data_IF_237338644102
#
_entry.id   IF_237338644102
#
_cell.length_a   1.000
_cell.length_b   1.000
_cell.length_c   1.000
_cell.angle_alpha   90.00
_cell.angle_beta   90.00
_cell.angle_gamma   90.00
#
_symmetry.space_group_name_H-M   'P 1'
#
loop_
_entity.id
_entity.type
_entity.pdbx_description
1 polymer ?
#
# COMPACT_ATOMS: atom_id res chain seq x y z
N UNK A 1 -5.43 -15.89 3.18
CA UNK A 1 -4.67 -15.92 1.82
C UNK A 1 -4.58 -17.40 2.63
N UNK A 2 -4.08 -18.33 3.23
CA UNK A 2 -3.45 -19.48 3.61
C UNK A 2 -4.72 -20.90 3.31
N UNK A 3 -6.05 -20.15 3.35
CA UNK A 3 -6.90 -20.91 2.90
C UNK A 3 -7.16 -20.89 1.29
N UNK A 4 -6.66 -19.99 0.59
CA UNK A 4 -6.76 -20.21 -1.12
C UNK A 4 -6.00 -20.74 -1.67
N UNK A 5 -5.09 -21.66 -1.07
CA UNK A 5 -4.65 -22.65 -2.14
C UNK A 5 -3.24 -23.16 -1.37
N UNK A 6 -2.90 -24.18 -2.29
CA UNK A 6 -1.08 -24.38 -2.21
C UNK A 6 0.04 -23.63 -2.15
N UNK A 7 0.33 -22.61 -3.40
CA UNK A 7 0.65 -21.57 -3.93
C UNK A 7 0.01 -20.82 -4.12
N UNK A 8 0.60 -19.21 -4.37
CA UNK A 8 0.01 -18.20 -4.74
C UNK A 8 1.07 -17.25 -5.88
N UNK A 9 -0.42 -17.02 -6.40
CA UNK A 9 0.37 -16.10 -7.54
C UNK A 9 -0.96 -14.32 -7.34
N UNK A 10 -0.72 -13.55 -8.57
CA UNK A 10 -1.30 -12.46 -8.89
C UNK A 10 -2.72 -12.34 -8.43
N UNK A 11 -3.55 -13.37 -8.54
CA UNK A 11 -5.03 -13.47 -8.62
C UNK A 11 -5.46 -13.86 -7.36
N UNK A 12 -4.49 -14.55 -6.26
CA UNK A 12 -4.73 -14.91 -4.75
C UNK A 12 -4.44 -13.96 -3.81
N UNK A 13 -3.17 -12.88 -4.56
CA UNK A 13 -3.06 -11.73 -3.78
C UNK A 13 -4.01 -10.41 -3.56
N UNK A 14 -4.52 -10.79 -5.41
CA UNK A 14 -5.71 -9.37 -5.28
C UNK A 14 -7.08 -9.52 -4.27
N UNK A 15 -6.98 -11.21 -4.57
CA UNK A 15 -8.37 -11.46 -3.78
C UNK A 15 -8.12 -11.24 -2.28
N UNK A 16 -7.18 -11.41 -1.48
CA UNK A 16 -7.17 -11.36 -0.54
C UNK A 16 -7.32 -9.61 -0.20
N UNK A 17 -6.39 -8.81 -0.77
CA UNK A 17 -6.38 -8.03 -0.60
C UNK A 17 -7.32 -6.68 -0.61
N UNK A 18 -8.86 -7.60 -1.60
CA UNK A 18 -10.29 -7.21 -2.01
C UNK A 18 -10.62 -8.14 -0.42
N UNK A 19 -10.92 -8.81 0.09
CA UNK A 19 -11.09 -9.39 1.36
C UNK A 19 -10.47 -8.48 2.50
N UNK A 20 -9.72 -8.14 2.73
CA UNK A 20 -9.57 -7.21 3.76
C UNK A 20 -9.79 -6.26 3.81
N UNK A 21 -10.04 -5.34 2.17
CA UNK A 21 -10.40 -3.67 2.06
C UNK A 21 -12.04 -4.06 2.55
N UNK A 22 -12.81 -5.18 1.84
CA UNK A 22 -14.26 -5.24 2.10
C UNK A 22 -14.72 -5.61 3.51
N UNK A 23 -13.43 -6.54 4.02
CA UNK A 23 -13.70 -6.16 5.73
C UNK A 23 -13.68 -5.39 6.35
N UNK A 24 -13.06 -4.41 6.10
CA UNK A 24 -12.63 -3.12 6.70
C UNK A 24 -14.12 -2.17 6.68
N UNK A 25 -14.22 -2.31 5.15
CA UNK A 25 -15.27 -1.65 4.97
C UNK A 25 -16.63 -1.82 5.99
N UNK A 26 -16.55 -2.98 5.87
CA UNK A 26 -17.95 -3.63 6.61
C UNK A 26 -18.23 -3.46 8.51
N UNK A 27 -16.80 -3.52 8.68
CA UNK A 27 -16.71 -4.03 9.93
C UNK A 27 -15.82 -3.13 10.89
N UNK A 28 -15.63 -1.79 10.25
CA UNK A 28 -14.47 -0.39 11.00
C UNK A 28 -14.79 0.91 10.86
N UNK A 29 -15.87 1.42 11.69
CA UNK A 29 -16.49 3.17 11.71
C UNK A 29 -15.27 3.76 11.24
N UNK A 30 -14.15 3.39 11.47
CA UNK A 30 -13.05 4.23 11.41
C UNK A 30 -11.91 3.99 10.05
N UNK A 31 -12.37 3.33 9.33
CA UNK A 31 -12.19 2.54 8.19
C UNK A 31 -11.45 3.82 7.27
N UNK A 32 -10.08 3.99 7.25
CA UNK A 32 -9.69 5.17 6.59
C UNK A 32 -8.50 4.67 5.42
N UNK A 33 -8.85 5.38 3.89
CA UNK A 33 -8.03 4.68 2.81
C UNK A 33 -6.91 6.00 2.43
N UNK A 34 -6.32 6.64 2.87
CA UNK A 34 -5.42 7.86 3.27
C UNK A 34 -4.89 7.74 1.49
N UNK A 35 -4.53 8.83 0.62
CA UNK A 35 -3.67 9.00 -0.42
C UNK A 35 -2.59 7.67 -0.84
N UNK A 36 -1.69 7.87 0.85
CA UNK A 36 -0.45 6.66 0.80
C UNK A 36 -0.67 5.59 0.76
N UNK A 37 -1.40 5.43 1.94
CA UNK A 37 -1.65 4.28 2.74
C UNK A 37 -2.64 3.47 1.87
N UNK A 38 -3.42 3.56 1.39
CA UNK A 38 -4.72 3.78 0.11
C UNK A 38 -3.69 2.67 -1.45
N UNK A 39 -2.89 3.40 -1.59
CA UNK A 39 -1.80 2.33 -2.96
C UNK A 39 -1.38 2.02 -2.15
N UNK A 40 -0.39 1.79 -1.48
CA UNK A 40 0.13 0.89 -0.54
C UNK A 40 -0.22 -0.12 0.15
N UNK A 41 -1.28 -0.30 0.60
CA UNK A 41 -1.76 -1.61 1.43
C UNK A 41 -2.47 -2.50 0.27
N UNK A 42 -2.70 -2.40 -0.92
CA UNK A 42 -2.99 -2.83 -1.75
C UNK A 42 -1.64 -3.81 -2.54
N UNK A 43 -0.89 -2.64 -2.81
CA UNK A 43 -0.15 -2.86 -3.70
C UNK A 43 1.25 -3.79 -2.78
N UNK A 44 1.04 -3.61 -1.54
CA UNK A 44 1.65 -4.38 -0.61
C UNK A 44 1.33 -6.04 -1.03
N UNK A 45 0.14 -6.33 -1.28
CA UNK A 45 0.03 -8.10 -1.55
C UNK A 45 0.77 -8.53 -2.70
N UNK A 46 1.24 -7.71 -3.69
CA UNK A 46 2.17 -7.69 -4.77
C UNK A 46 3.26 -7.94 -4.12
N UNK A 47 3.63 -7.33 -3.57
CA UNK A 47 5.47 -6.96 -2.82
C UNK A 47 5.15 -8.90 -2.39
N UNK A 48 4.35 -9.38 -1.01
CA UNK A 48 4.54 -10.44 -0.54
C UNK A 48 4.60 -11.55 -1.73
N UNK A 49 3.96 -11.65 -3.12
CA UNK A 49 4.33 -12.46 -4.41
C UNK A 49 6.04 -12.59 -4.82
N UNK A 50 6.09 -11.09 -5.16
CA UNK A 50 7.21 -10.83 -5.72
C UNK A 50 8.47 -10.60 -5.12
N UNK A 51 8.32 -10.67 -3.78
CA UNK A 51 10.02 -10.44 -2.91
C UNK A 51 9.80 -11.96 -2.27
N UNK A 52 9.15 -12.56 -1.80
CA UNK A 52 8.80 -13.82 -0.96
C UNK A 52 8.34 -14.85 -1.59
N UNK A 53 8.66 -15.24 -3.21
CA UNK A 53 8.55 -16.56 -4.04
C UNK A 53 9.78 -16.58 -3.93
N UNK A 54 10.31 -18.50 -3.71
CA UNK A 54 11.54 -18.72 -3.94
C UNK A 54 11.70 -19.11 -5.29
N UNK A 55 13.09 -18.35 -5.64
CA UNK A 55 13.20 -18.24 -6.88
C UNK A 55 14.77 -19.32 -7.34
N UNK A 56 14.54 -20.12 -7.15
CA UNK A 56 15.53 -21.72 -7.28
C UNK A 56 16.07 -21.61 -8.53
N UNK A 57 17.27 -22.52 -8.71
CA UNK A 57 17.59 -22.78 -10.40
C UNK A 57 16.55 -23.85 -10.99
N UNK A 58 15.72 -24.13 -10.71
CA UNK A 58 15.11 -25.00 -11.40
C UNK A 58 13.94 -24.13 -11.43
N UNK A 59 13.27 -22.99 -10.61
CA UNK A 59 12.04 -22.09 -11.31
C UNK A 59 12.40 -20.79 -10.68
N UNK A 60 13.83 -20.23 -11.59
CA UNK A 60 14.19 -18.87 -11.67
C UNK A 60 12.71 -18.29 -11.81
N UNK A 61 11.37 -18.22 -12.43
CA UNK A 61 10.55 -16.77 -11.68
C UNK A 61 9.55 -17.02 -10.63
N UNK A 62 10.40 -18.02 -9.41
CA UNK A 62 9.52 -17.96 -8.32
C UNK A 62 8.14 -18.72 -8.09
N UNK A 63 8.70 -19.34 -6.86
CA UNK A 63 6.91 -19.55 -6.50
C UNK A 63 6.81 -19.43 -5.38
N UNK A 64 5.78 -18.90 -4.99
CA UNK A 64 5.17 -18.94 -3.49
C UNK A 64 4.45 -19.95 -3.32
N UNK A 65 4.76 -20.83 -2.30
CA UNK A 65 3.91 -21.86 -1.53
C UNK A 65 3.34 -21.77 -0.40
N UNK A 66 2.11 -21.99 -0.02
CA UNK A 66 2.08 -22.30 1.47
C UNK A 66 3.14 -21.80 2.80
N UNK A 67 3.79 -23.06 2.51
CA UNK A 67 5.04 -23.29 3.58
C UNK A 67 5.75 -22.17 3.55
N UNK A 68 6.38 -21.76 2.44
CA UNK A 68 7.21 -20.23 2.39
C UNK A 68 5.91 -19.41 2.72
N UNK A 69 5.22 -19.10 2.24
CA UNK A 69 4.53 -17.72 2.91
C UNK A 69 4.41 -17.61 5.05
N UNK A 70 3.93 -19.10 5.34
CA UNK A 70 3.86 -19.42 6.47
C UNK A 70 5.06 -19.22 7.64
N UNK A 71 5.83 -19.29 6.48
CA UNK A 71 7.57 -19.12 7.47
C UNK A 71 7.78 -17.49 7.41
N UNK A 72 7.67 -16.84 6.06
CA UNK A 72 7.96 -15.33 6.18
C UNK A 72 7.43 -14.87 7.25
N UNK A 73 5.81 -15.01 7.69
CA UNK A 73 4.61 -14.62 8.81
C UNK A 73 4.41 -15.48 9.91
N UNK A 74 5.56 -16.43 10.23
CA UNK A 74 5.43 -16.77 11.50
C UNK A 74 4.23 -17.77 11.67
N UNK A 75 3.73 -18.58 10.79
CA UNK A 75 2.10 -18.74 10.71
C UNK A 75 2.40 -20.46 11.00
N UNK A 76 2.00 -21.09 11.68
CA UNK A 76 1.78 -22.55 12.00
C UNK A 76 0.17 -23.13 11.51
N UNK A 77 0.00 -24.52 11.85
CA UNK A 77 -1.24 -24.86 11.86
C UNK A 77 -1.99 -25.41 9.75
N UNK A 78 -2.97 -25.59 9.65
CA UNK A 78 -3.32 -25.94 8.75
C UNK A 78 -4.89 -25.37 8.68
N UNK A 79 -5.69 -25.52 7.05
CA UNK A 79 -6.41 -24.72 7.14
C UNK A 79 -7.79 -25.06 8.19
N UNK A 80 -8.43 -23.59 8.06
CA UNK A 80 -9.46 -23.33 9.71
C UNK A 80 -9.01 -23.06 10.94
N UNK A 81 -7.40 -23.61 10.85
CA UNK A 81 -7.21 -23.39 12.80
C UNK A 81 -5.25 -22.95 12.06
N UNK A 82 -5.04 -21.83 12.10
CA UNK A 82 -4.13 -21.72 11.81
C UNK A 82 -3.69 -20.70 13.24
N UNK A 83 -2.59 -20.90 13.27
CA UNK A 83 -1.54 -19.59 14.77
C UNK A 83 -0.52 -19.07 14.28
N UNK A 84 -0.61 -17.50 14.59
CA UNK A 84 0.39 -16.56 14.00
C UNK A 84 1.52 -16.47 15.44
N UNK A 85 2.62 -16.89 15.42
CA UNK A 85 3.90 -17.14 16.13
C UNK A 85 4.08 -15.72 16.55
N UNK A 86 3.64 -14.61 16.88
CA UNK A 86 4.63 -13.80 16.82
C UNK A 86 6.46 -13.50 17.14
N UNK A 87 7.08 -12.35 16.48
CA UNK A 87 8.19 -12.57 16.36
C UNK A 87 8.96 -13.82 16.35
N UNK A 88 8.54 -14.98 15.63
CA UNK A 88 9.28 -15.89 14.88
C UNK A 88 9.52 -15.39 13.27
N UNK A 89 9.57 -14.45 13.06
CA UNK A 89 9.11 -14.47 11.35
C UNK A 89 11.18 -14.44 10.86
N UNK A 90 10.85 -15.62 9.37
CA UNK A 90 12.08 -16.12 9.31
C UNK A 90 11.61 -16.94 7.86
N UNK A 91 13.17 -16.08 6.98
CA UNK A 91 13.31 -17.21 5.32
C UNK A 91 13.13 -17.86 5.54
N UNK A 92 12.93 -18.68 5.22
CA UNK A 92 12.66 -20.54 5.00
C UNK A 92 14.05 -20.85 4.47
N UNK A 93 14.65 -21.69 5.12
CA UNK A 93 15.92 -22.88 4.75
C UNK A 93 15.78 -22.74 2.92
N UNK A 94 16.72 -22.82 2.07
CA UNK A 94 16.73 -23.52 1.30
C UNK A 94 16.11 -22.05 0.09
N UNK A 95 15.36 -20.96 0.42
CA UNK A 95 14.98 -19.82 0.02
C UNK A 95 16.13 -18.99 -0.68
N UNK A 96 16.12 -18.56 -1.98
CA UNK A 96 16.21 -17.74 -3.18
C UNK A 96 15.50 -16.84 -3.29
N UNK A 97 16.66 -15.33 -3.07
CA UNK A 97 15.95 -14.09 -3.74
C UNK A 97 15.88 -14.01 -5.01
N UNK A 98 14.57 -13.26 -5.58
CA UNK A 98 14.53 -12.56 -6.84
C UNK A 98 15.69 -12.65 -7.83
N UNK A 99 16.12 -12.32 -8.61
CA UNK A 99 17.51 -12.24 -9.48
C UNK A 99 17.73 -10.48 -9.27
N UNK A 100 18.57 -9.81 -9.39
CA UNK A 100 18.51 -8.62 -9.58
C UNK A 100 18.87 -7.92 -10.71
N UNK A 101 19.23 -8.91 -11.90
CA UNK A 101 18.71 -8.91 -13.31
C UNK A 101 16.96 -8.33 -13.89
N UNK A 102 16.55 -8.88 -12.50
CA UNK A 102 14.75 -8.84 -13.24
C UNK A 102 14.35 -8.44 -11.75
N UNK A 103 14.94 -7.27 -11.16
CA UNK A 103 14.80 -6.86 -9.83
C UNK A 103 13.12 -5.82 -10.10
N UNK A 104 12.19 -6.20 -9.21
CA UNK A 104 10.96 -5.54 -9.30
C UNK A 104 11.22 -4.39 -9.26
N UNK A 105 10.73 -3.10 -9.77
CA UNK A 105 11.29 -1.97 -9.34
C UNK A 105 9.57 -1.15 -9.46
N UNK A 106 10.30 0.08 -8.88
CA UNK A 106 8.74 0.90 -8.47
C UNK A 106 7.51 0.95 -9.63
N UNK A 107 8.02 1.36 -10.55
CA UNK A 107 7.34 1.01 -12.05
C UNK A 107 6.02 0.05 -12.37
N UNK A 108 6.99 -1.43 -11.75
CA UNK A 108 6.66 -2.66 -11.64
C UNK A 108 5.29 -2.71 -10.84
N UNK A 109 5.25 -2.25 -9.53
CA UNK A 109 4.70 -2.14 -8.39
C UNK A 109 3.59 -1.34 -8.87
N UNK A 110 3.65 -0.30 -9.70
CA UNK A 110 2.56 0.53 -9.85
C UNK A 110 1.75 0.27 -10.69
N UNK A 111 2.22 -0.83 -12.04
CA UNK A 111 1.54 -1.19 -12.97
C UNK A 111 1.13 -2.65 -12.29
N UNK A 112 1.76 -3.52 -11.47
CA UNK A 112 0.64 -4.51 -10.57
C UNK A 112 -0.64 -3.81 -10.16
N UNK A 113 -0.07 -2.70 -9.01
CA UNK A 113 -1.43 -2.30 -8.67
C UNK A 113 -2.63 -2.33 -9.16
N UNK A 114 -2.44 -1.53 -10.29
CA UNK A 114 -3.32 -1.23 -11.57
C UNK A 114 -3.91 -2.39 -12.33
N UNK A 115 -3.39 -3.13 -12.08
CA UNK A 115 -3.36 -4.19 -12.69
C UNK A 115 -4.56 -5.09 -11.71
N UNK A 116 -3.99 -5.39 -10.60
CA UNK A 116 -4.80 -5.77 -9.29
C UNK A 116 -6.52 -5.14 -9.23
N UNK A 117 -6.47 -3.88 -9.21
CA UNK A 117 -7.60 -3.27 -9.13
C UNK A 117 -8.48 -3.33 -10.76
N UNK A 118 -7.86 -3.75 -11.52
CA UNK A 118 -8.57 -4.38 -12.60
C UNK A 118 -9.57 -5.78 -12.81
N UNK A 119 -8.95 -6.38 -12.05
CA UNK A 119 -9.42 -7.74 -11.40
C UNK A 119 -10.14 -7.28 -10.45
N UNK A 120 -10.18 -6.43 -9.54
CA UNK A 120 -11.11 -6.41 -8.17
C UNK A 120 -11.03 -4.67 -8.09
N UNK A 121 -11.90 -4.28 -9.17
CA UNK A 121 -12.46 -2.42 -9.02
C UNK A 121 -12.66 -2.45 -7.64
N UNK A 122 -12.28 -1.12 -7.55
CA UNK A 122 -11.88 -0.69 -6.11
C UNK A 122 -11.01 -1.19 -5.41
N UNK A 123 -10.32 -1.70 -5.56
CA UNK A 123 -8.75 -2.06 -4.73
C UNK A 123 -7.80 -0.70 -4.17
N UNK A 124 -7.67 -0.12 -5.37
CA UNK A 124 -7.34 1.30 -5.53
C UNK A 124 -8.31 2.25 -5.41
N UNK A 125 -8.23 2.98 -3.92
CA UNK A 125 -9.60 3.61 -3.41
C UNK A 125 -8.99 4.53 -2.36
N UNK A 126 -9.45 5.97 -2.68
CA UNK A 126 -9.15 7.20 -1.84
C UNK A 126 -11.08 7.48 -0.72
N UNK A 127 -10.42 7.65 0.69
CA UNK A 127 -11.78 7.96 1.06
C UNK A 127 -11.93 7.00 2.25
N UNK A 128 -12.99 6.84 3.09
CA UNK A 128 -13.17 6.22 4.37
C UNK A 128 -15.16 5.98 4.81
N UNK A 129 -14.97 5.26 5.83
CA UNK A 129 -15.88 5.14 6.11
C UNK A 129 -16.68 6.57 7.00
N UNK A 130 -17.95 6.85 7.38
CA UNK A 130 -18.14 8.04 7.63
C UNK A 130 -18.73 8.00 9.29
N UNK A 131 -17.95 7.02 9.80
CA UNK A 131 -18.46 7.22 11.57
C UNK A 131 -19.04 6.22 11.99
N UNK A 132 -19.92 5.38 10.97
CA UNK A 132 -20.31 3.78 10.91
C UNK A 132 -19.69 3.44 9.82
N UNK A 133 -20.00 1.45 10.45
CA UNK A 133 -19.64 0.82 9.70
C UNK A 133 -20.42 0.26 8.12
N UNK A 134 -19.87 0.43 7.55
CA UNK A 134 -20.30 0.08 5.84
C UNK A 134 -20.94 1.20 5.25
N UNK A 135 -20.32 2.29 5.65
CA UNK A 135 -20.67 3.92 5.21
C UNK A 135 -19.62 4.56 4.31
N UNK A 136 -18.80 3.99 3.39
CA UNK A 136 -17.97 4.74 2.94
C UNK A 136 -18.28 5.19 1.62
N UNK A 137 -17.45 6.75 1.84
CA UNK A 137 -17.38 7.97 0.72
C UNK A 137 -16.19 7.76 0.23
N UNK A 138 -15.82 7.52 -1.46
CA UNK A 138 -15.32 7.77 -1.67
C UNK A 138 -14.76 9.29 -2.40
N UNK A 139 -12.85 9.78 -2.41
CA UNK A 139 -12.94 11.02 -2.79
C UNK A 139 -12.24 10.51 -3.96
N UNK A 140 -12.21 10.94 -5.15
CA UNK A 140 -11.54 10.83 -6.97
C UNK A 140 -10.00 11.55 -6.32
N UNK A 141 -9.23 10.82 -6.80
CA UNK A 141 -7.81 10.97 -6.64
C UNK A 141 -7.58 12.92 -7.73
N UNK A 142 -8.37 12.31 -9.10
CA UNK A 142 -8.72 14.22 -9.52
C UNK A 142 -8.65 15.04 -8.90
N UNK A 143 -9.77 15.40 -7.52
CA UNK A 143 -10.24 16.45 -6.98
C UNK A 143 -9.39 16.51 -5.88
N UNK A 144 -8.71 15.78 -5.02
CA UNK A 144 -7.43 15.72 -4.16
C UNK A 144 -6.30 16.04 -4.62
N UNK A 145 -6.04 16.52 -5.85
CA UNK A 145 -4.86 16.79 -6.54
C UNK A 145 -4.83 17.74 -7.69
N UNK A 146 -5.92 18.14 -7.94
CA UNK A 146 -6.62 19.60 -8.46
C UNK A 146 -6.42 19.28 -10.08
N UNK A 147 -6.72 17.52 -10.47
CA UNK A 147 -6.26 17.19 -11.53
C UNK A 147 -4.85 16.79 -12.54
N UNK A 148 -4.34 17.11 -11.04
CA UNK A 148 -2.22 16.19 -11.74
C UNK A 148 -2.69 14.97 -11.83
N UNK A 149 -3.13 14.26 -11.65
CA UNK A 149 -3.63 12.55 -11.56
C UNK A 149 -4.65 11.81 -11.90
N UNK A 150 -5.13 10.96 -12.41
CA UNK A 150 -6.21 10.03 -12.61
C UNK A 150 -5.80 8.95 -12.47
N UNK A 151 -6.71 7.94 -12.32
CA UNK A 151 -6.34 6.32 -12.04
C UNK A 151 -5.89 5.99 -13.45
N UNK A 152 -6.35 6.22 -14.43
CA UNK A 152 -6.39 5.91 -15.96
C UNK A 152 -4.91 5.93 -16.51
N UNK A 153 -3.89 6.82 -15.45
CA UNK A 153 -2.36 7.12 -16.47
C UNK A 153 -1.94 7.13 -15.05
N UNK A 154 -1.53 6.65 -13.97
CA UNK A 154 -1.51 6.36 -12.86
C UNK A 154 0.09 5.88 -12.91
N UNK A 155 -0.25 4.38 -13.86
CA UNK A 155 0.87 3.35 -13.93
C UNK A 155 1.66 4.00 -15.03
N UNK A 156 1.46 5.25 -16.30
CA UNK A 156 2.34 5.87 -16.90
C UNK A 156 3.45 7.03 -16.49
N UNK A 157 5.16 6.40 -17.48
CA UNK A 157 5.64 6.91 -16.92
C UNK A 157 6.11 7.13 -14.99
N UNK A 158 6.18 8.51 -14.69
CA UNK A 158 6.64 8.63 -13.54
C UNK A 158 5.52 9.17 -12.29
N UNK A 159 4.14 9.09 -12.81
CA UNK A 159 2.76 9.74 -12.59
C UNK A 159 3.00 9.29 -10.69
N UNK A 160 2.51 7.52 -11.20
CA UNK A 160 2.22 7.14 -9.47
C UNK A 160 3.42 7.30 -8.54
N UNK A 161 4.78 7.01 -9.19
CA UNK A 161 5.82 7.40 -8.21
C UNK A 161 5.83 9.00 -7.78
N UNK A 162 5.69 9.56 -8.31
CA UNK A 162 5.11 11.50 -8.01
C UNK A 162 4.37 11.51 -7.17
N UNK A 163 2.84 10.73 -7.36
CA UNK A 163 1.47 10.69 -6.39
C UNK A 163 2.12 10.32 -5.11
N UNK A 164 2.68 8.95 -5.26
CA UNK A 164 3.29 8.54 -3.85
C UNK A 164 4.39 9.19 -3.19
N UNK A 165 5.05 10.36 -3.55
CA UNK A 165 5.80 10.50 -3.22
C UNK A 165 5.23 12.10 -2.29
N UNK A 166 3.93 12.45 -3.11
CA UNK A 166 3.42 13.89 -2.72
C UNK A 166 2.62 13.51 -1.53
N UNK A 167 2.06 11.74 -1.78
CA UNK A 167 0.68 11.51 -0.90
C UNK A 167 1.68 11.13 0.02
N UNK A 168 2.99 10.86 0.82
CA UNK A 168 3.66 10.89 2.27
C UNK A 168 4.29 11.95 1.98
N UNK A 169 4.01 13.14 1.66
CA UNK A 169 4.26 14.26 2.04
C UNK A 169 3.01 15.01 2.67
N UNK A 170 1.82 14.87 2.35
CA UNK A 170 0.25 15.28 2.28
C UNK A 170 -0.25 14.85 3.80
N UNK A 171 0.59 13.75 4.38
CA UNK A 171 0.26 13.32 5.43
C UNK A 171 1.13 13.95 6.48
N UNK A 172 1.67 14.72 6.60
CA UNK A 172 2.57 15.62 7.49
C UNK A 172 2.10 17.13 7.82
N UNK A 173 1.90 17.19 9.09
CA UNK A 173 1.03 18.93 9.67
C UNK A 173 1.46 19.52 8.38
N UNK A 174 0.69 21.15 7.99
CA UNK A 174 1.09 21.61 7.08
C UNK A 174 2.24 22.81 7.74
N UNK A 175 3.13 23.33 7.00
CA UNK A 175 3.81 24.37 7.50
C UNK A 175 3.69 25.60 8.04
N UNK A 176 2.29 25.91 7.72
CA UNK A 176 1.35 26.84 7.81
C UNK A 176 1.17 26.82 9.71
N UNK A 177 1.38 25.39 10.17
CA UNK A 177 0.67 25.27 11.69
C UNK A 177 1.86 26.11 12.96
N UNK A 178 1.25 26.46 13.58
CA UNK A 178 1.99 27.51 14.29
C UNK A 178 2.85 26.52 15.75
N UNK A 179 3.03 25.33 15.39
CA UNK A 179 3.75 24.08 16.77
C UNK A 179 4.89 23.82 16.11
N UNK A 180 4.99 24.17 15.25
CA UNK A 180 6.57 23.88 13.70
C UNK A 180 7.80 23.22 15.36
N UNK A 181 7.90 23.48 16.38
CA UNK A 181 8.94 23.08 16.89
C UNK A 181 9.51 21.72 16.80
N UNK A 182 8.68 20.75 17.02
CA UNK A 182 9.13 19.46 16.58
C UNK A 182 8.96 19.09 15.19
N UNK A 183 7.55 19.45 14.66
CA UNK A 183 6.74 18.83 13.15
C UNK A 183 7.79 20.31 12.44
N UNK A 184 8.49 21.31 11.93
CA UNK A 184 8.61 21.88 11.37
C UNK A 184 10.24 20.95 11.33
N UNK A 185 11.01 20.38 11.84
CA UNK A 185 12.18 19.15 11.85
C UNK A 185 11.51 18.15 11.13
N UNK A 186 10.35 17.58 11.03
CA UNK A 186 9.79 16.41 10.37
C UNK A 186 9.62 16.86 8.63
N UNK A 187 8.82 17.77 8.50
CA UNK A 187 8.81 18.34 7.21
C UNK A 187 10.06 18.72 6.59
N UNK A 188 10.99 19.46 7.17
CA UNK A 188 12.52 19.80 7.01
C UNK A 188 13.19 18.20 6.23
N UNK A 189 12.80 17.61 7.63
CA UNK A 189 13.81 16.16 6.81
C UNK A 189 12.89 15.24 5.15
N UNK A 190 11.55 15.34 5.64
CA UNK A 190 11.33 14.98 4.56
C UNK A 190 11.16 15.74 3.45
N UNK A 191 11.28 17.07 3.06
CA UNK A 191 11.84 17.62 2.20
C UNK A 191 13.09 17.56 1.33
N UNK A 192 14.02 17.66 2.44
CA UNK A 192 15.38 16.77 2.44
C UNK A 192 15.57 15.53 1.59
N UNK A 193 15.02 14.40 2.23
CA UNK A 193 15.16 13.20 1.84
C UNK A 193 14.07 13.09 0.17
N UNK A 194 12.65 13.68 -0.09
CA UNK A 194 11.93 13.63 -0.89
C UNK A 194 12.41 14.59 -1.82
N UNK A 195 13.13 15.48 -1.27
CA UNK A 195 12.77 16.60 -2.38
C UNK A 195 13.79 16.20 -3.55
N UNK A 196 14.93 15.68 -3.35
CA UNK A 196 16.16 14.96 -4.11
C UNK A 196 15.53 14.35 -5.61
N UNK A 197 14.16 13.33 -4.30
CA UNK A 197 13.18 12.23 -5.69
C UNK A 197 12.81 12.82 -6.45
N UNK A 198 12.15 13.72 -5.74
CA UNK A 198 10.74 15.02 -6.72
C UNK A 198 12.08 14.94 -7.89
N UNK A 199 12.94 15.60 -7.92
CA UNK A 199 13.44 16.31 -8.84
C UNK A 199 13.78 15.26 -9.96
N UNK A 200 14.76 13.95 -9.52
CA UNK A 200 15.20 13.03 -10.04
C UNK A 200 13.70 12.42 -10.82
N UNK A 201 12.72 11.96 -10.61
CA UNK A 201 11.96 11.62 -11.10
C UNK A 201 10.78 12.71 -11.92
N UNK A 202 11.17 13.85 -12.22
CA UNK A 202 10.55 14.85 -12.40
C UNK A 202 9.36 15.17 -12.50
N UNK A 203 9.00 15.33 -11.35
CA UNK A 203 7.24 15.16 -11.05
C UNK A 203 6.70 16.82 -11.01
N UNK A 204 5.82 16.46 -11.23
CA UNK A 204 4.82 17.87 -11.52
C UNK A 204 4.69 18.30 -10.55
N UNK A 205 4.78 20.07 -10.28
CA UNK A 205 4.40 20.39 -8.94
C UNK A 205 3.12 20.40 -8.54
N UNK A 206 2.78 20.12 -7.40
CA UNK A 206 1.39 19.88 -7.25
C UNK A 206 0.98 21.50 -7.12
N UNK A 207 -0.39 22.11 -7.23
CA UNK A 207 -0.83 23.56 -7.09
C UNK A 207 -1.10 23.57 -5.46
N UNK A 208 -1.71 22.05 -5.17
CA UNK A 208 -1.88 22.09 -3.53
C UNK A 208 -2.30 20.83 -3.47
N UNK A 209 -2.56 19.96 -2.73
CA UNK A 209 -2.62 18.71 -2.46
C UNK A 209 -4.36 18.85 -1.04
N UNK A 210 -5.58 18.40 -1.50
CA UNK A 210 -6.26 19.27 -0.88
C UNK A 210 -7.03 17.96 0.40
N UNK A 211 -6.15 17.90 1.43
CA UNK A 211 -6.27 17.37 2.46
C UNK A 211 -7.90 17.52 2.98
N UNK A 212 -8.40 18.66 2.90
CA UNK A 212 -9.94 19.29 3.75
C UNK A 212 -11.06 17.82 2.93
N UNK A 213 -10.81 17.26 1.58
CA UNK A 213 -11.58 16.48 1.25
C UNK A 213 -11.84 15.41 2.42
N UNK A 214 -10.89 14.97 3.06
CA UNK A 214 -10.71 14.09 3.76
C UNK A 214 -11.21 13.80 5.54
N UNK A 215 -11.41 15.34 5.64
CA UNK A 215 -12.15 15.75 7.05
C UNK A 215 -13.41 15.02 7.46
N UNK A 216 -14.31 14.70 6.53
CA UNK A 216 -15.35 14.06 6.77
C UNK A 216 -15.14 12.83 7.20
N UNK A 217 -13.96 12.03 7.23
CA UNK A 217 -13.16 10.33 7.94
C UNK A 217 -12.82 10.99 9.55
N UNK A 218 -13.71 10.16 10.02
CA UNK A 218 -13.19 9.74 11.74
C UNK A 218 -11.55 9.25 11.95
N UNK A 219 -11.59 8.33 10.67
CA UNK A 219 -10.10 7.38 10.58
C UNK A 219 -9.01 8.61 10.05
N UNK A 220 -8.85 9.99 9.91
CA UNK A 220 -8.22 10.58 8.97
C UNK A 220 -7.58 10.98 9.92
N UNK A 221 -8.05 11.56 11.57
CA UNK A 221 -7.93 11.88 12.43
C UNK A 221 -7.63 11.40 13.55
N UNK A 222 -7.42 9.68 13.69
CA UNK A 222 -7.48 9.04 14.25
C UNK A 222 -5.97 8.73 15.37
N UNK A 223 -6.12 9.32 15.97
CA UNK A 223 -5.13 8.57 17.25
C UNK A 223 -4.77 7.54 17.48
N UNK A 224 -3.99 6.17 17.10
CA UNK A 224 -4.41 5.23 17.88
C UNK A 224 -3.49 5.18 19.19
N UNK A 225 -4.05 4.76 20.33
CA UNK A 225 -3.58 4.52 21.64
C UNK A 225 -2.63 3.55 21.03
N UNK A 226 -1.17 3.37 20.75
CA UNK A 226 -0.81 2.35 21.17
C UNK A 226 -0.45 1.80 22.39
N UNK A 227 -0.70 0.12 21.92
CA UNK A 227 -0.92 -0.93 23.04
C UNK A 227 -0.40 -1.75 22.61
#
# INVERSE_FOLDING_TARGET
MYDLGETFGFNEAAAQSDYNTRWSILNNPYYFSAPFSGAVAPAAHNLVINLMSNHSAEVPGGTLTRETLMSFFSITGTSGNFVHNRGRDRIPLNWYRRATLDAHTIPDVLVDLVAINSIYPGILRFGGNTGTANSFAGVDLQNFTNGAYNLQTLAEGNNGACFLLQASLAGLPDAAAPALGAVGSVLGWALQQLGPLAQRFGCPQLRSFNNDLFNAFPGASYTGSGR
#
